data_IF_613506177916
#
_entry.id   IF_613506177916
#
_cell.length_a   1.000
_cell.length_b   1.000
_cell.length_c   1.000
_cell.angle_alpha   90.00
_cell.angle_beta   90.00
_cell.angle_gamma   90.00
#
_symmetry.space_group_name_H-M   'P 1'
#
loop_
_entity.id
_entity.type
_entity.pdbx_description
1 polymer ?
#
# COMPACT_ATOMS: atom_id res chain seq x y z
N UNK A 1 49.30 39.92 2.04
CA UNK A 1 49.92 38.69 2.39
C UNK A 1 47.94 37.74 3.16
N UNK A 2 47.81 36.93 2.67
CA UNK A 2 46.95 35.92 3.15
C UNK A 2 45.73 36.39 3.87
N UNK A 3 44.54 36.30 3.07
CA UNK A 3 42.75 36.00 3.81
C UNK A 3 43.36 35.00 4.39
N UNK A 4 42.63 34.54 5.67
CA UNK A 4 42.06 33.77 6.38
C UNK A 4 41.42 32.33 5.70
N UNK A 5 41.89 31.28 5.29
CA UNK A 5 40.85 29.93 4.74
C UNK A 5 39.59 29.84 5.96
N UNK A 6 38.46 29.55 5.88
CA UNK A 6 37.41 29.47 6.47
C UNK A 6 37.37 27.83 6.03
N UNK A 7 38.48 27.06 7.09
CA UNK A 7 37.73 25.65 7.00
C UNK A 7 36.17 24.94 7.33
N UNK A 8 35.82 24.83 6.30
CA UNK A 8 34.52 24.33 5.75
C UNK A 8 34.28 22.34 6.14
N UNK A 9 34.49 22.46 7.42
CA UNK A 9 34.48 20.65 7.76
C UNK A 9 33.35 20.56 6.94
N UNK A 10 33.11 19.80 6.29
CA UNK A 10 32.19 19.02 5.60
C UNK A 10 31.76 17.85 6.74
N UNK A 11 30.34 18.06 6.72
CA UNK A 11 30.11 16.33 7.93
C UNK A 11 30.51 15.39 7.36
N UNK A 12 30.99 14.59 8.10
CA UNK A 12 31.37 13.37 7.70
C UNK A 12 29.93 12.73 7.38
N UNK A 13 30.28 12.26 5.95
CA UNK A 13 28.89 11.16 5.32
C UNK A 13 29.33 10.26 5.88
N UNK A 14 27.96 9.92 7.13
CA UNK A 14 27.84 8.39 7.77
C UNK A 14 27.24 7.91 6.29
N UNK A 15 28.31 7.12 5.90
CA UNK A 15 27.96 5.75 4.93
C UNK A 15 26.77 5.30 5.80
N UNK A 16 25.77 5.39 6.07
CA UNK A 16 24.98 4.46 6.47
C UNK A 16 25.04 3.39 5.92
N UNK A 17 25.52 2.15 6.40
CA UNK A 17 25.73 0.73 6.35
C UNK A 17 24.01 0.67 6.18
N UNK A 18 23.31 -0.07 5.06
CA UNK A 18 22.59 -0.08 4.09
C UNK A 18 21.60 -1.33 5.62
N UNK A 19 20.49 -0.47 6.25
CA UNK A 19 20.13 -1.24 7.34
C UNK A 19 19.61 -2.21 7.33
N UNK A 20 20.44 -3.42 7.88
CA UNK A 20 20.46 -5.19 8.03
C UNK A 20 19.03 -4.54 9.09
N UNK A 21 17.96 -6.12 8.21
CA UNK A 21 16.86 -6.35 8.61
C UNK A 21 17.12 -6.80 10.19
N UNK A 22 16.20 -5.67 11.47
CA UNK A 22 16.61 -6.44 12.73
C UNK A 22 16.01 -7.80 12.99
N UNK A 23 16.92 -8.28 13.70
CA UNK A 23 16.38 -9.87 13.84
C UNK A 23 15.34 -10.47 14.47
N UNK A 24 15.02 -9.54 15.14
CA UNK A 24 13.69 -9.89 15.28
C UNK A 24 12.68 -9.28 14.37
N UNK A 25 12.51 -8.90 13.04
CA UNK A 25 11.86 -8.91 11.80
C UNK A 25 11.70 -10.43 11.46
N UNK A 26 13.18 -11.10 11.13
CA UNK A 26 13.51 -12.51 10.70
C UNK A 26 12.98 -13.24 11.23
N UNK A 27 12.70 -13.17 12.80
CA UNK A 27 12.12 -14.19 13.47
C UNK A 27 10.58 -13.91 13.45
N UNK A 28 10.22 -12.81 13.76
CA UNK A 28 8.55 -12.73 13.31
C UNK A 28 8.42 -13.37 12.58
N UNK A 29 8.93 -13.39 10.85
CA UNK A 29 8.46 -14.30 9.68
C UNK A 29 9.26 -15.75 9.73
N UNK A 30 9.96 -16.30 10.33
CA UNK A 30 10.36 -17.40 10.49
C UNK A 30 8.75 -18.37 11.28
N UNK A 31 8.46 -17.44 12.44
CA UNK A 31 6.71 -18.02 13.27
C UNK A 31 5.85 -17.81 12.03
N UNK A 32 5.97 -16.92 11.17
CA UNK A 32 4.89 -16.65 9.98
C UNK A 32 4.78 -18.21 9.25
N UNK A 33 6.04 -18.17 8.71
CA UNK A 33 6.37 -19.87 7.94
C UNK A 33 6.58 -21.04 8.92
N UNK A 34 6.21 -20.79 10.18
CA UNK A 34 5.78 -22.37 11.07
C UNK A 34 4.67 -23.27 10.66
N UNK A 35 4.99 -24.47 10.93
CA UNK A 35 3.90 -25.49 10.28
C UNK A 35 2.90 -25.35 11.09
N UNK A 36 1.76 -25.86 10.95
CA UNK A 36 1.29 -25.82 9.80
C UNK A 36 1.27 -24.26 9.16
N UNK A 37 1.21 -23.68 7.52
CA UNK A 37 0.93 -22.76 7.24
C UNK A 37 -0.60 -22.13 7.09
N UNK A 38 -1.13 -21.19 7.43
CA UNK A 38 -2.58 -21.05 7.41
C UNK A 38 -3.05 -20.44 6.68
N UNK A 39 -3.35 -20.47 5.11
CA UNK A 39 -3.46 -19.93 3.85
C UNK A 39 -5.19 -20.53 3.58
N UNK A 40 -5.82 -18.74 3.29
CA UNK A 40 -7.38 -18.88 3.08
C UNK A 40 -7.50 -18.49 2.02
N UNK A 41 -8.14 -18.92 0.82
CA UNK A 41 -8.86 -17.84 -0.42
C UNK A 41 -10.29 -17.35 -0.14
N UNK A 42 -10.07 -16.10 0.07
CA UNK A 42 -11.29 -15.23 0.12
C UNK A 42 -12.25 -15.28 -1.07
N UNK A 43 -12.79 -16.43 -1.28
CA UNK A 43 -14.16 -16.49 -2.48
C UNK A 43 -15.12 -15.32 -2.52
N UNK A 44 -15.22 -14.75 -1.22
CA UNK A 44 -16.25 -13.79 -1.52
C UNK A 44 -15.84 -12.67 -2.69
N UNK A 45 -14.64 -12.16 -2.60
CA UNK A 45 -14.23 -11.31 -3.58
C UNK A 45 -13.65 -11.58 -4.45
N UNK A 46 -12.92 -12.88 -4.91
CA UNK A 46 -12.55 -13.23 -5.86
C UNK A 46 -13.32 -13.62 -6.82
N UNK A 47 -13.20 -13.58 -7.99
CA UNK A 47 -14.07 -13.54 -9.20
C UNK A 47 -13.32 -14.67 -10.39
N UNK A 48 -13.63 -14.39 -11.43
CA UNK A 48 -12.95 -15.07 -12.71
C UNK A 48 -12.39 -13.78 -13.17
N UNK A 49 -12.01 -12.70 -13.79
CA UNK A 49 -11.08 -11.66 -13.55
C UNK A 49 -10.16 -10.80 -12.37
N UNK A 50 -9.22 -10.35 -13.08
CA UNK A 50 -8.12 -9.61 -12.01
C UNK A 50 -8.87 -8.71 -10.77
N UNK A 51 -8.53 -9.31 -9.45
CA UNK A 51 -8.95 -8.13 -8.15
C UNK A 51 -7.48 -7.91 -7.28
N UNK A 52 -7.47 -7.06 -6.89
CA UNK A 52 -6.37 -6.22 -6.35
C UNK A 52 -7.13 -5.19 -5.22
N UNK A 53 -6.03 -5.27 -3.93
CA UNK A 53 -6.70 -4.62 -2.81
C UNK A 53 -7.67 -4.83 -2.10
N UNK A 54 -7.77 -6.07 -1.05
CA UNK A 54 -9.00 -5.84 -0.71
C UNK A 54 -8.82 -5.18 0.92
N UNK A 55 -9.94 -3.73 1.19
CA UNK A 55 -9.83 -3.48 2.34
C UNK A 55 -10.96 -3.27 3.10
N UNK A 56 -10.77 -3.60 4.22
CA UNK A 56 -11.72 -3.33 5.36
C UNK A 56 -12.16 -1.95 6.35
N UNK A 57 -13.26 -1.99 6.30
CA UNK A 57 -14.03 -1.28 7.34
C UNK A 57 -13.10 -1.58 9.04
N UNK A 58 -12.67 -0.53 9.74
CA UNK A 58 -12.03 -0.83 10.83
C UNK A 58 -12.85 -1.70 11.81
N UNK A 59 -14.40 -1.41 11.67
CA UNK A 59 -15.61 -1.75 12.13
C UNK A 59 -15.90 -3.23 11.50
N UNK A 60 -15.58 -3.11 10.53
CA UNK A 60 -15.97 -4.79 10.22
C UNK A 60 -17.37 -4.76 9.15
N UNK A 61 -17.92 -3.90 9.33
CA UNK A 61 -19.18 -3.61 8.34
C UNK A 61 -19.29 -3.46 7.03
N UNK A 62 -17.86 -3.02 6.34
CA UNK A 62 -17.81 -2.76 4.83
C UNK A 62 -16.68 -3.10 4.54
N UNK A 63 -16.42 -3.56 3.00
CA UNK A 63 -15.30 -3.77 2.84
C UNK A 63 -15.49 -3.12 1.34
N UNK A 64 -13.83 -2.87 0.69
CA UNK A 64 -13.61 -1.98 -1.11
C UNK A 64 -12.47 -2.62 -1.62
N UNK A 65 -12.81 -2.60 -2.40
CA UNK A 65 -11.59 -3.33 -3.60
C UNK A 65 -11.80 -2.79 -5.00
N UNK A 66 -10.72 -3.60 -5.87
CA UNK A 66 -10.78 -3.07 -7.19
C UNK A 66 -10.83 -4.23 -7.43
N UNK A 67 -11.42 -4.61 -8.91
CA UNK A 67 -11.78 -5.32 -9.99
C UNK A 67 -11.39 -4.96 -11.57
N UNK A 68 -11.78 -5.97 -12.32
CA UNK A 68 -11.54 -6.00 -14.04
C UNK A 68 -13.06 -5.96 -13.99
N UNK A 69 -13.42 -4.58 -14.92
CA UNK A 69 -14.66 -4.19 -15.09
C UNK A 69 -14.79 -3.79 -16.62
N UNK A 70 -15.86 -3.26 -17.66
CA UNK A 70 -15.86 -3.45 -18.68
C UNK A 70 -14.79 -2.42 -19.46
N UNK A 71 -14.49 -1.51 -18.72
CA UNK A 71 -13.80 -0.42 -19.08
C UNK A 71 -12.59 -0.21 -18.27
N UNK A 72 -12.12 -1.51 -17.83
CA UNK A 72 -10.50 -1.40 -16.95
C UNK A 72 -11.42 -1.56 -15.78
N UNK A 73 -9.82 -1.58 -14.81
CA UNK A 73 -10.35 -0.95 -13.32
C UNK A 73 -11.08 -0.59 -12.84
N UNK A 74 -11.77 -1.25 -12.06
CA UNK A 74 -13.17 -0.17 -11.52
C UNK A 74 -13.13 -0.95 -9.54
N UNK A 75 -13.68 0.33 -8.95
CA UNK A 75 -14.49 0.00 -7.36
C UNK A 75 -14.90 -0.47 -7.27
N UNK A 76 -15.01 -1.90 -6.24
CA UNK A 76 -16.30 -2.83 -6.01
C UNK A 76 -16.53 -2.31 -4.14
N UNK A 77 -17.62 -2.19 -3.79
CA UNK A 77 -17.95 -2.17 -2.26
C UNK A 77 -18.79 -3.21 -1.86
N UNK A 78 -18.74 -4.05 -0.81
CA UNK A 78 -19.38 -5.01 -0.05
C UNK A 78 -20.00 -4.65 1.20
N UNK A 79 -21.18 -4.82 1.54
CA UNK A 79 -21.82 -4.70 3.20
C UNK A 79 -22.01 -5.69 4.08
N UNK A 80 -21.54 -5.80 4.81
CA UNK A 80 -21.56 -7.05 6.68
C UNK A 80 -23.18 -7.19 6.42
N UNK A 81 -23.96 -8.31 6.49
CA UNK A 81 -25.24 -8.46 6.41
C UNK A 81 -25.54 -8.77 8.38
N UNK A 82 -26.91 -8.58 8.09
CA UNK A 82 -27.22 -8.79 9.27
C UNK A 82 -27.30 -10.16 9.84
N UNK A 83 -27.36 -10.80 9.36
CA UNK A 83 -26.94 -12.86 9.20
C UNK A 83 -25.80 -13.33 9.36
N UNK A 84 -24.66 -12.96 9.16
CA UNK A 84 -23.57 -12.96 8.63
C UNK A 84 -23.35 -13.12 7.34
N UNK A 85 -21.70 -13.25 6.33
CA UNK A 85 -22.38 -13.30 5.13
C UNK A 85 -21.55 -11.43 4.82
N UNK A 86 -21.77 -11.31 3.59
CA UNK A 86 -21.39 -10.16 2.90
C UNK A 86 -22.63 -10.00 1.79
N UNK A 87 -22.57 -8.96 1.02
CA UNK A 87 -23.32 -8.47 0.12
C UNK A 87 -22.48 -8.80 -1.32
N UNK A 88 -23.13 -9.45 -1.95
CA UNK A 88 -22.92 -9.49 -3.30
C UNK A 88 -22.24 -7.37 -3.63
N UNK A 89 -20.45 -7.53 -3.76
CA UNK A 89 -19.88 -6.72 -4.74
C UNK A 89 -20.93 -5.55 -5.35
N UNK A 90 -20.76 -3.82 -5.57
CA UNK A 90 -21.71 -3.42 -5.77
C UNK A 90 -20.60 -2.27 -6.61
N UNK A 91 -20.58 -1.53 -7.21
CA UNK A 91 -19.84 0.07 -7.63
C UNK A 91 -20.16 1.50 -6.48
N UNK A 92 -19.24 1.69 -6.09
CA UNK A 92 -19.41 2.73 -5.20
C UNK A 92 -19.71 4.19 -5.76
N UNK A 93 -20.84 4.68 -5.43
CA UNK A 93 -21.81 5.85 -5.83
C UNK A 93 -20.04 7.06 -6.15
N UNK A 94 -19.79 7.16 -6.04
CA UNK A 94 -18.61 8.13 -5.95
C UNK A 94 -17.41 7.86 -7.24
N UNK A 95 -17.98 6.74 -7.65
CA UNK A 95 -16.85 6.20 -8.88
C UNK A 95 -17.15 6.86 -10.14
N UNK A 96 -15.97 6.70 -10.62
CA UNK A 96 -15.99 7.18 -11.80
C UNK A 96 -16.34 6.44 -13.10
N UNK A 97 -16.28 6.63 -14.30
CA UNK A 97 -16.41 5.76 -15.81
C UNK A 97 -14.58 5.84 -16.21
N UNK A 98 -13.37 6.16 -15.32
CA UNK A 98 -12.20 6.36 -15.67
C UNK A 98 -11.66 5.02 -14.86
N UNK A 99 -10.54 4.32 -15.05
CA UNK A 99 -9.59 3.32 -13.97
C UNK A 99 -9.45 4.45 -12.52
N UNK A 100 -10.58 3.21 -11.59
CA UNK A 100 -10.52 3.36 -10.15
C UNK A 100 -9.78 2.11 -10.00
N UNK A 101 -8.58 2.48 -8.56
CA UNK A 101 -8.05 1.02 -8.04
C UNK A 101 -7.55 1.63 -6.67
N UNK A 102 -6.76 0.49 -5.73
CA UNK A 102 -6.07 0.82 -5.32
C UNK A 102 -6.77 1.39 -3.68
N UNK A 103 -7.81 1.06 -3.33
CA UNK A 103 -8.78 1.67 -2.06
C UNK A 103 -8.12 1.26 -0.76
N UNK A 104 -7.90 2.44 0.02
CA UNK A 104 -7.60 2.29 1.56
C UNK A 104 -8.62 2.83 2.08
N UNK A 105 -9.22 2.72 3.38
CA UNK A 105 -9.93 2.64 3.99
C UNK A 105 -9.25 3.22 5.69
N UNK A 106 -9.53 4.66 5.49
CA UNK A 106 -8.77 5.11 7.04
C UNK A 106 -9.42 4.25 8.42
N UNK A 107 -8.96 4.80 9.33
CA UNK A 107 -9.14 4.05 10.71
C UNK A 107 -9.71 5.06 10.98
N UNK A 108 -10.56 6.35 10.66
CA UNK A 108 -11.88 6.57 11.11
C UNK A 108 -13.33 5.57 10.50
N UNK A 109 -13.04 4.78 9.50
CA UNK A 109 -13.54 4.25 9.14
C UNK A 109 -14.50 4.55 8.29
N UNK A 110 -14.49 5.88 7.83
CA UNK A 110 -14.94 7.09 6.64
C UNK A 110 -14.52 7.24 5.77
N UNK A 111 -13.05 7.31 5.56
CA UNK A 111 -12.77 8.04 4.62
C UNK A 111 -11.72 7.45 4.11
N UNK A 112 -12.07 7.49 2.86
CA UNK A 112 -11.41 6.25 1.72
C UNK A 112 -10.04 7.22 0.93
N UNK A 113 -9.11 6.52 0.78
CA UNK A 113 -8.34 6.99 -0.16
C UNK A 113 -8.17 6.01 -1.54
N UNK A 114 -8.42 6.58 -3.06
CA UNK A 114 -7.89 5.25 -3.70
C UNK A 114 -6.89 6.17 -4.97
N UNK A 115 -6.36 5.88 -5.93
CA UNK A 115 -5.99 5.81 -7.13
C UNK A 115 -7.11 6.22 -8.61
N UNK A 116 -7.15 7.16 -9.05
CA UNK A 116 -7.81 7.68 -9.79
C UNK A 116 -7.17 8.31 -10.96
N UNK A 117 -8.10 7.61 -12.60
CA UNK A 117 -7.60 8.33 -14.20
C UNK A 117 -8.47 10.00 -14.15
N UNK A 118 -8.93 10.21 -13.25
CA UNK A 118 -9.96 10.89 -13.78
C UNK A 118 -9.74 12.36 -13.80
N UNK A 119 -10.19 13.14 -14.53
CA UNK A 119 -9.27 14.97 -14.78
C UNK A 119 -9.95 15.23 -14.39
N UNK A 120 -8.60 16.11 -13.63
CA UNK A 120 -9.06 16.74 -12.72
C UNK A 120 -9.25 18.59 -13.25
N UNK A 121 -9.63 18.85 -14.78
CA UNK A 121 -10.17 19.88 -15.13
C UNK A 121 -11.19 19.43 -15.77
N UNK A 122 -12.40 20.69 -16.25
CA UNK A 122 -13.70 19.84 -16.76
C UNK A 122 -13.43 19.79 -18.41
N UNK A 123 -12.32 20.64 -18.80
CA UNK A 123 -11.81 19.82 -20.31
C UNK A 123 -11.39 18.88 -20.99
N UNK A 124 -11.01 17.73 -19.88
CA UNK A 124 -10.26 16.74 -20.01
C UNK A 124 -8.62 17.00 -20.20
N UNK A 125 -8.45 18.19 -19.74
CA UNK A 125 -6.80 18.60 -20.51
C UNK A 125 -6.02 18.31 -19.07
N UNK A 126 -5.33 17.45 -19.58
CA UNK A 126 -3.88 17.00 -18.61
C UNK A 126 -3.50 15.63 -19.04
N UNK A 127 -2.27 15.26 -18.21
CA UNK A 127 -1.59 13.73 -18.45
C UNK A 127 -2.52 13.00 -18.01
N UNK A 128 -2.83 11.30 -18.60
CA UNK A 128 -3.76 10.66 -17.96
C UNK A 128 -2.84 9.99 -16.90
N UNK A 129 -2.48 10.42 -15.74
CA UNK A 129 -2.15 9.89 -15.11
C UNK A 129 -2.75 9.05 -13.89
N UNK A 130 -2.28 8.61 -12.70
CA UNK A 130 -3.63 8.01 -11.98
C UNK A 130 -2.78 8.90 -10.66
N UNK A 131 -3.68 9.53 -10.26
CA UNK A 131 -3.95 10.42 -9.33
C UNK A 131 -4.21 10.18 -8.07
N UNK A 132 -3.85 10.71 -6.56
CA UNK A 132 -4.58 10.18 -5.43
C UNK A 132 -5.93 10.82 -4.74
N UNK A 133 -6.89 10.27 -4.51
CA UNK A 133 -8.16 10.87 -4.54
C UNK A 133 -8.66 10.73 -3.00
N UNK A 134 -9.68 11.65 -2.32
CA UNK A 134 -9.91 10.98 -1.26
C UNK A 134 -11.46 11.20 -1.02
N UNK A 135 -12.63 10.37 -0.78
CA UNK A 135 -13.82 10.49 -0.54
C UNK A 135 -14.16 10.27 0.85
N UNK A 136 -15.13 10.70 1.74
CA UNK A 136 -15.84 10.90 2.96
C UNK A 136 -16.99 9.68 3.22
N UNK A 137 -17.33 8.66 3.49
CA UNK A 137 -18.51 8.17 3.88
C UNK A 137 -19.12 9.12 4.84
N UNK A 138 -20.90 9.27 4.70
CA UNK A 138 -21.45 10.23 5.07
C UNK A 138 -23.04 9.44 5.75
N UNK A 139 -23.66 9.90 6.50
CA UNK A 139 -25.24 9.21 6.75
C UNK A 139 -25.91 9.41 5.53
N UNK A 140 -25.54 9.75 4.52
CA UNK A 140 -26.67 10.21 3.44
C UNK A 140 -26.07 9.49 1.73
N UNK A 141 -24.47 9.06 2.09
CA UNK A 141 -23.94 8.40 1.05
C UNK A 141 -22.36 9.18 0.94
N UNK A 142 -22.09 9.00 -0.13
CA UNK A 142 -20.29 9.55 -0.10
C UNK A 142 -20.55 11.01 -0.59
N UNK A 143 -19.35 11.70 -0.01
CA UNK A 143 -19.09 13.13 -0.65
C UNK A 143 -18.56 12.76 -2.42
N UNK A 144 -18.48 14.03 -2.60
CA UNK A 144 -17.42 14.28 -4.12
C UNK A 144 -16.43 14.22 -3.70
N UNK A 145 -15.74 13.06 -4.81
CA UNK A 145 -14.43 12.95 -4.35
C UNK A 145 -13.45 14.28 -4.71
N UNK A 146 -12.32 14.29 -3.56
CA UNK A 146 -11.72 15.54 -3.83
C UNK A 146 -9.59 14.90 -3.99
N UNK A 147 -9.64 15.68 -4.66
CA UNK A 147 -8.12 15.57 -5.37
C UNK A 147 -7.12 15.65 -4.60
N UNK A 148 -6.48 15.03 -4.23
CA UNK A 148 -5.29 15.68 -2.63
C UNK A 148 -3.95 16.65 -3.41
N UNK A 149 -4.01 17.25 -4.84
CA UNK A 149 -3.68 18.25 -4.72
C UNK A 149 -1.68 18.36 -5.05
N UNK A 150 -1.11 19.04 -5.37
CA UNK A 150 0.22 19.31 -6.07
C UNK A 150 1.14 18.57 -4.67
N UNK A 151 1.08 18.86 -3.57
CA UNK A 151 1.67 18.57 -2.75
C UNK A 151 1.90 16.82 -2.71
N UNK A 152 0.67 16.01 -3.11
CA UNK A 152 0.82 14.70 -2.94
C UNK A 152 1.00 14.31 -4.80
N UNK A 153 0.23 14.85 -5.39
CA UNK A 153 0.26 14.79 -7.11
C UNK A 153 1.06 14.94 -7.96
N UNK A 154 1.79 14.66 -8.72
CA UNK A 154 2.84 15.18 -9.67
C UNK A 154 2.30 15.16 -11.35
N UNK A 155 2.89 15.34 -11.88
CA UNK A 155 3.00 14.94 -12.94
C UNK A 155 3.52 13.14 -13.59
N UNK A 156 3.71 12.54 -12.44
CA UNK A 156 4.08 11.05 -12.67
C UNK A 156 2.86 9.96 -11.89
N UNK A 157 2.53 9.01 -12.03
CA UNK A 157 1.75 8.32 -11.28
C UNK A 157 2.33 8.09 -9.84
N UNK A 158 0.70 8.32 -9.50
CA UNK A 158 1.03 8.30 -7.47
C UNK A 158 -0.47 6.60 -7.17
N UNK A 159 -0.17 5.78 -6.35
CA UNK A 159 -0.74 4.42 -6.33
C UNK A 159 -0.45 3.95 -5.18
N UNK A 160 -1.66 2.91 -4.51
CA UNK A 160 -1.60 2.09 -3.35
C UNK A 160 -1.32 2.90 -2.82
N UNK A 161 -2.40 4.21 -1.95
CA UNK A 161 -2.47 5.00 -0.80
C UNK A 161 -2.76 4.20 0.67
N UNK A 162 -2.22 4.57 1.69
CA UNK A 162 -1.79 4.33 2.94
C UNK A 162 -2.04 4.75 3.75
N UNK A 163 -2.86 4.91 5.13
CA UNK A 163 -2.99 6.19 5.60
C UNK A 163 -2.48 5.75 7.44
N UNK A 164 -1.49 6.33 8.26
CA UNK A 164 -1.42 5.88 9.69
C UNK A 164 -2.23 6.58 10.03
N UNK A 165 -2.46 6.14 11.73
CA UNK A 165 -3.14 6.67 12.64
C UNK A 165 -3.48 8.68 12.99
N UNK A 166 -1.57 8.84 12.69
CA UNK A 166 -1.53 10.10 13.00
C UNK A 166 -1.63 11.25 11.60
N UNK A 167 -2.38 9.97 10.44
CA UNK A 167 -2.80 10.51 9.39
C UNK A 167 -1.85 10.46 8.10
N UNK A 168 -0.58 10.25 8.55
CA UNK A 168 0.23 10.67 7.46
C UNK A 168 0.61 9.58 6.24
N UNK A 169 0.15 9.91 5.09
CA UNK A 169 0.02 9.26 4.11
C UNK A 169 1.23 8.73 3.45
N UNK A 170 1.41 7.45 2.53
CA UNK A 170 2.15 6.58 2.15
C UNK A 170 1.50 5.97 1.05
N UNK A 171 2.55 6.10 -0.25
CA UNK A 171 1.80 5.61 -1.51
C UNK A 171 3.31 5.22 -2.33
N UNK A 172 3.39 4.54 -3.61
CA UNK A 172 3.89 4.57 -4.52
C UNK A 172 4.24 5.15 -5.59
N UNK A 173 5.14 5.87 -6.26
CA UNK A 173 4.88 6.79 -7.47
C UNK A 173 6.72 6.41 -8.33
N UNK A 174 6.11 6.66 -9.56
CA UNK A 174 7.58 6.41 -10.66
C UNK A 174 7.73 7.94 -11.12
N UNK A 175 7.98 9.20 -9.97
CA UNK A 175 8.60 10.26 -10.22
C UNK A 175 10.47 10.23 -10.48
N UNK A 176 10.78 11.15 -10.41
CA UNK A 176 12.07 10.63 -11.41
C UNK A 176 13.08 10.84 -10.67
N UNK A 177 12.50 11.49 -9.37
CA UNK A 177 13.26 12.26 -8.20
C UNK A 177 13.57 10.92 -6.65
N UNK A 178 13.23 9.68 -7.39
CA UNK A 178 13.07 8.37 -6.43
C UNK A 178 14.54 7.76 -6.80
N UNK A 179 14.77 7.17 -6.15
CA UNK A 179 15.82 5.72 -5.90
C UNK A 179 15.55 4.95 -7.61
N UNK A 180 14.52 4.28 -7.42
CA UNK A 180 13.87 3.48 -8.86
C UNK A 180 13.01 3.94 -9.89
N UNK A 181 12.68 2.67 -10.34
CA UNK A 181 11.40 2.97 -11.43
C UNK A 181 10.19 3.55 -10.76
N UNK A 182 9.70 2.85 -9.70
CA UNK A 182 8.93 2.55 -8.64
C UNK A 182 9.27 3.08 -7.49
N UNK A 183 9.08 4.11 -6.47
CA UNK A 183 9.67 4.57 -4.74
C UNK A 183 8.32 4.56 -4.38
N UNK A 184 9.01 4.21 -2.66
CA UNK A 184 7.87 4.32 -2.01
C UNK A 184 8.15 5.89 -1.59
N UNK A 185 6.74 6.48 -1.02
CA UNK A 185 6.70 8.11 -0.63
C UNK A 185 5.88 8.36 0.80
N UNK A 186 5.90 9.25 1.06
CA UNK A 186 5.49 9.80 2.54
C UNK A 186 4.98 10.76 2.68
N UNK A 187 3.63 11.71 3.36
CA UNK A 187 3.56 13.06 3.45
C UNK A 187 2.85 13.11 4.55
N UNK A 188 3.04 13.73 5.71
CA UNK A 188 2.65 13.91 7.35
C UNK A 188 1.34 14.64 6.53
N UNK A 189 0.26 14.61 7.23
CA UNK A 189 -0.86 15.21 8.01
C UNK A 189 -0.93 17.01 7.96
N UNK A 190 -0.97 17.82 7.40
CA UNK A 190 -0.88 19.14 7.72
C UNK A 190 -1.93 19.78 7.40
N UNK A 191 -3.04 19.88 8.53
CA UNK A 191 -4.28 20.18 8.59
C UNK A 191 -5.63 19.73 7.83
N UNK A 192 -6.12 20.11 7.09
CA UNK A 192 -6.72 19.51 5.94
C UNK A 192 -6.10 18.41 4.44
N UNK A 193 -5.03 19.19 4.61
CA UNK A 193 -3.91 18.55 3.46
C UNK A 193 -3.01 17.72 3.47
N UNK A 194 -1.74 17.55 3.20
CA UNK A 194 -0.62 17.14 3.31
C UNK A 194 0.58 17.92 3.58
N UNK A 195 1.70 17.90 3.80
CA UNK A 195 2.83 18.25 3.70
C UNK A 195 3.49 18.40 2.77
N UNK A 196 4.87 18.73 2.49
CA UNK A 196 5.76 18.15 1.64
C UNK A 196 6.14 16.59 1.77
N UNK A 197 5.99 16.21 0.46
CA UNK A 197 6.37 14.30 0.36
C UNK A 197 7.46 14.27 0.17
N UNK A 198 8.19 13.00 0.91
CA UNK A 198 9.70 12.71 0.86
C UNK A 198 9.72 11.24 0.59
N UNK A 199 10.78 10.87 -0.03
CA UNK A 199 11.12 9.43 -0.21
C UNK A 199 11.04 8.29 1.44
N UNK A 200 10.35 7.44 1.70
CA UNK A 200 10.43 6.62 2.88
C UNK A 200 12.13 7.02 3.13
N UNK A 201 12.41 6.89 4.66
CA UNK A 201 13.69 6.87 5.37
C UNK A 201 14.22 5.30 5.56
N UNK A 202 15.58 5.47 5.25
CA UNK A 202 16.23 3.93 4.90
C UNK A 202 16.16 3.71 3.78
N UNK A 203 16.99 2.37 3.75
CA UNK A 203 17.45 1.66 1.96
C UNK A 203 16.30 1.03 1.63
N UNK A 204 14.72 1.35 2.39
CA UNK A 204 13.66 0.61 1.60
C UNK A 204 13.64 0.71 0.18
N UNK A 205 13.81 2.06 -0.47
CA UNK A 205 13.39 2.13 -1.68
C UNK A 205 14.90 2.01 -2.19
N UNK A 206 15.09 1.20 -3.63
CA UNK A 206 16.21 0.68 -4.01
C UNK A 206 16.00 0.89 -5.76
N UNK A 207 17.01 0.44 -6.46
CA UNK A 207 17.05 0.29 -7.97
C UNK A 207 16.37 -0.02 -8.61
N UNK A 208 15.61 -1.79 -7.86
CA UNK A 208 14.26 -2.44 -8.11
C UNK A 208 13.25 -1.44 -8.11
N UNK A 209 12.07 -1.68 -8.04
CA UNK A 209 10.56 -1.35 -7.75
C UNK A 209 10.51 -1.92 -6.80
N UNK A 210 9.79 -0.86 -5.75
CA UNK A 210 8.88 -0.76 -4.46
C UNK A 210 7.81 -0.08 -4.62
N UNK A 211 6.55 -1.12 -4.59
CA UNK A 211 5.12 -0.66 -4.35
C UNK A 211 4.37 -1.09 -3.76
N UNK A 212 3.05 -0.86 -3.70
CA UNK A 212 1.82 -1.33 -2.63
C UNK A 212 2.35 -1.36 -1.49
N UNK A 213 2.38 -0.10 -0.77
CA UNK A 213 2.48 -0.11 0.67
C UNK A 213 1.35 -0.26 1.50
N UNK A 214 1.67 -1.23 2.41
CA UNK A 214 0.26 -0.82 3.77
C UNK A 214 0.88 -1.11 4.90
N UNK A 215 0.72 -0.18 5.79
CA UNK A 215 0.96 -0.24 7.66
C UNK A 215 0.04 -0.27 8.52
N UNK A 216 0.87 -0.89 9.42
CA UNK A 216 0.10 -1.06 10.84
C UNK A 216 -0.11 0.68 11.10
N UNK A 217 -1.43 0.95 11.98
CA UNK A 217 -1.69 2.03 12.18
C UNK A 217 -0.63 2.82 13.06
N UNK A 218 0.57 2.12 13.53
CA UNK A 218 1.49 3.23 14.40
C UNK A 218 2.47 3.49 12.91
N UNK A 219 2.59 2.91 12.07
CA UNK A 219 3.52 3.22 10.76
C UNK A 219 4.56 2.42 11.31
N UNK A 220 4.68 1.18 12.08
CA UNK A 220 5.92 0.78 12.52
C UNK A 220 6.25 -1.06 11.55
N UNK A 221 5.44 -1.40 11.38
CA UNK A 221 5.35 -2.26 10.68
C UNK A 221 4.53 -2.30 9.42
N UNK A 222 5.27 -2.02 8.33
CA UNK A 222 5.06 -1.96 6.67
C UNK A 222 5.22 -3.19 5.90
N UNK A 223 4.07 -3.64 5.35
CA UNK A 223 4.00 -4.63 4.22
C UNK A 223 4.30 -3.95 2.39
N UNK A 224 5.28 -4.23 1.76
CA UNK A 224 5.14 -4.06 0.33
C UNK A 224 5.22 -4.79 -0.55
N UNK A 225 4.96 -4.89 -1.96
CA UNK A 225 5.46 -5.32 -2.62
C UNK A 225 7.11 -4.96 -3.79
N UNK A 226 7.64 -5.63 -4.25
CA UNK A 226 8.77 -5.84 -4.29
C UNK A 226 8.99 -7.15 -5.57
N UNK A 227 9.74 -6.16 -6.82
CA UNK A 227 10.33 -6.88 -7.90
C UNK A 227 11.31 -8.08 -7.17
N UNK A 228 10.89 -8.89 -8.28
CA UNK A 228 12.04 -10.29 -8.12
C UNK A 228 13.21 -9.86 -8.94
N UNK A 229 14.40 -9.26 -8.43
CA UNK A 229 15.77 -9.29 -9.66
C UNK A 229 16.09 -9.86 -10.33
N UNK A 230 15.57 -11.69 -9.75
CA UNK A 230 15.85 -12.61 -10.65
C UNK A 230 14.78 -12.44 -12.15
N UNK A 231 15.00 -12.78 -13.34
CA UNK A 231 14.41 -12.62 -14.40
C UNK A 231 13.48 -13.95 -14.46
N UNK A 232 13.80 -15.00 -13.89
CA UNK A 232 13.35 -16.17 -13.79
C UNK A 232 11.75 -16.34 -12.58
N UNK A 233 12.03 -15.12 -11.57
CA UNK A 233 10.78 -15.54 -10.74
C UNK A 233 9.87 -14.98 -11.33
N UNK A 234 8.95 -15.12 -10.56
CA UNK A 234 7.47 -14.04 -10.55
C UNK A 234 7.55 -12.60 -10.78
N UNK A 235 6.78 -12.05 -11.34
CA UNK A 235 7.06 -10.74 -11.43
C UNK A 235 6.89 -10.16 -10.06
N UNK A 236 6.54 -10.01 -8.85
CA UNK A 236 6.79 -9.77 -7.68
C UNK A 236 6.65 -10.72 -6.23
N UNK A 237 6.78 -10.31 -5.10
CA UNK A 237 6.72 -10.87 -3.93
C UNK A 237 6.62 -9.89 -3.44
N UNK A 238 5.82 -10.28 -1.53
CA UNK A 238 5.69 -9.76 -0.60
C UNK A 238 6.67 -9.48 0.39
N UNK A 239 7.06 -9.11 0.85
CA UNK A 239 8.22 -8.15 1.33
C UNK A 239 7.79 -6.87 2.95
N UNK A 240 8.62 -7.38 4.46
CA UNK A 240 8.15 -6.79 5.06
C UNK A 240 9.32 -5.82 5.42
N UNK A 241 9.18 -4.68 6.23
CA UNK A 241 10.13 -3.90 6.82
C UNK A 241 9.25 -3.35 8.13
N UNK A 242 10.67 -2.83 8.55
CA UNK A 242 10.46 -2.20 10.28
C UNK A 242 10.77 -1.11 10.67
N UNK A 243 10.63 -0.15 11.11
CA UNK A 243 10.36 1.35 11.12
C UNK A 243 11.42 1.64 12.66
N UNK A 244 12.69 1.22 12.83
CA UNK A 244 13.71 1.26 14.16
C UNK A 244 14.44 2.64 13.64
N UNK A 245 13.91 3.89 14.93
CA UNK A 245 14.69 5.16 14.80
C UNK A 245 14.48 6.12 13.73
N UNK A 246 13.03 5.92 13.43
CA UNK A 246 12.80 6.76 12.42
C UNK A 246 12.82 6.47 11.58
N UNK A 247 13.62 5.40 10.74
CA UNK A 247 14.27 4.81 9.53
C UNK A 247 13.60 3.49 8.82
N UNK A 248 13.26 3.09 7.77
CA UNK A 248 12.73 1.60 7.59
C UNK A 248 13.74 1.06 7.10
N UNK A 249 13.99 -0.62 7.86
CA UNK A 249 15.04 -1.44 7.54
C UNK A 249 15.09 -1.45 6.21
N UNK A 250 16.15 -2.51 5.85
CA UNK A 250 15.63 -3.47 4.58
C UNK A 250 14.89 -4.72 4.61
N UNK A 251 13.85 -4.48 3.38
CA UNK A 251 13.32 -5.19 3.52
C UNK A 251 13.75 -7.28 3.41
N UNK A 252 12.49 -7.83 4.46
CA UNK A 252 12.41 -9.45 4.89
C UNK A 252 11.54 -10.13 4.13
N UNK A 253 11.43 -10.81 2.78
CA UNK A 253 10.76 -11.74 2.07
C UNK A 253 9.79 -12.51 3.14
N UNK A 254 8.31 -12.35 2.62
CA UNK A 254 7.46 -13.05 4.00
C UNK A 254 7.40 -14.39 3.69
N UNK A 255 8.68 -15.30 2.76
CA UNK A 255 8.63 -16.57 2.84
C UNK A 255 7.54 -16.99 2.39
N UNK A 256 7.73 -18.87 2.11
CA UNK A 256 6.50 -19.48 1.21
C UNK A 256 5.50 -19.75 1.85
N UNK A 257 4.85 -19.12 2.93
CA UNK A 257 3.72 -18.98 3.36
C UNK A 257 2.58 -18.17 2.64
N UNK A 258 3.76 -16.94 2.16
CA UNK A 258 2.80 -15.93 1.84
C UNK A 258 3.43 -16.19 0.26
N UNK A 259 4.49 -16.01 -0.12
CA UNK A 259 5.19 -15.87 -1.22
C UNK A 259 5.20 -17.32 -2.48
N UNK A 260 5.05 -17.90 -3.43
CA UNK A 260 5.38 -18.81 -3.89
C UNK A 260 6.03 -18.65 -5.00
N UNK A 261 6.05 -19.36 -6.70
CA UNK A 261 6.69 -19.67 -7.88
C UNK A 261 5.52 -18.46 -8.07
N UNK A 262 4.00 -18.43 -8.09
CA UNK A 262 3.07 -17.17 -8.44
C UNK A 262 3.52 -15.85 -8.46
N UNK A 263 2.93 -14.85 -8.92
CA UNK A 263 3.20 -13.50 -8.32
C UNK A 263 2.27 -13.14 -7.05
N UNK A 264 2.68 -12.57 -6.15
CA UNK A 264 2.27 -12.29 -4.56
C UNK A 264 2.33 -10.99 -4.70
N UNK A 265 1.10 -9.93 -4.59
CA UNK A 265 1.03 -8.60 -4.73
C UNK A 265 -0.35 -7.72 -3.89
N UNK A 266 -0.07 -6.89 -4.05
CA UNK A 266 -1.14 -5.73 -3.38
C UNK A 266 -1.68 -6.40 -1.96
N UNK A 267 -0.67 -6.34 -0.87
CA UNK A 267 -0.72 -6.48 0.57
C UNK A 267 -1.62 -5.28 1.15
N UNK A 268 -2.28 -6.37 2.09
CA UNK A 268 -2.94 -5.80 3.22
C UNK A 268 -2.91 -5.66 4.88
N UNK A 269 -2.45 -5.11 5.31
CA UNK A 269 -2.27 -5.52 6.81
C UNK A 269 -4.01 -4.75 7.41
N UNK A 270 -5.03 -5.99 7.23
CA UNK A 270 -6.34 -5.87 8.18
C UNK A 270 -5.64 -6.12 9.29
N UNK A 271 -5.47 -4.92 9.99
CA UNK A 271 -5.28 -4.79 11.61
C UNK A 271 -6.11 -5.25 12.57
N UNK A 272 -7.29 -4.52 12.24
CA UNK A 272 -8.08 -4.83 13.39
C UNK A 272 -9.23 -6.62 13.41
N UNK A 273 -8.84 -7.25 12.26
CA UNK A 273 -8.78 -8.79 12.23
C UNK A 273 -7.40 -9.82 12.36
N UNK A 274 -6.61 -9.54 12.91
CA UNK A 274 -5.11 -9.76 12.81
C UNK A 274 -4.79 -10.66 11.61
N UNK A 275 -4.75 -10.00 10.32
CA UNK A 275 -4.34 -10.98 8.83
C UNK A 275 -3.81 -9.98 7.94
N UNK A 276 -2.63 -10.29 7.48
CA UNK A 276 -2.59 -9.72 5.99
C UNK A 276 -3.21 -10.60 5.04
N UNK A 277 -3.66 -9.82 3.82
CA UNK A 277 -4.40 -10.47 2.81
C UNK A 277 -3.15 -9.39 1.43
N UNK A 278 -3.51 -10.62 0.54
CA UNK A 278 -2.47 -10.26 -0.82
C UNK A 278 -3.32 -10.99 -1.55
N UNK A 279 -2.74 -10.38 -2.60
CA UNK A 279 -3.33 -11.04 -4.29
C UNK A 279 -2.13 -12.10 -4.47
N UNK A 280 -2.53 -13.55 -4.94
CA UNK A 280 -1.99 -14.47 -5.58
C UNK A 280 -2.39 -14.54 -7.32
N UNK A 281 -1.38 -14.17 -8.29
CA UNK A 281 -1.92 -14.38 -9.13
C UNK A 281 -1.50 -15.56 -10.22
N UNK A 282 -2.39 -16.30 -10.23
CA UNK A 282 -2.10 -17.29 -11.44
C UNK A 282 -2.25 -16.84 -12.95
N UNK A 283 -1.09 -17.06 -13.91
CA UNK A 283 -1.27 -16.83 -14.90
C UNK A 283 -1.93 -17.14 -16.15
N UNK A 284 -2.55 -18.30 -15.87
CA UNK A 284 -3.58 -18.99 -16.44
C UNK A 284 -5.16 -18.91 -16.06
N UNK A 285 -5.31 -17.83 -14.94
CA UNK A 285 -6.68 -17.58 -14.59
C UNK A 285 -6.65 -15.87 -14.35
N UNK A 286 -6.57 -15.96 -13.05
CA UNK A 286 -6.53 -14.05 -12.28
C UNK A 286 -5.74 -14.45 -11.34
N UNK A 287 -5.66 -13.32 -10.71
CA UNK A 287 -5.31 -12.38 -9.50
C UNK A 287 -6.27 -12.35 -8.46
N UNK A 288 -6.45 -13.48 -7.40
CA UNK A 288 -7.31 -13.84 -6.09
C UNK A 288 -7.11 -13.23 -4.88
N UNK A 289 -7.64 -12.90 -3.80
CA UNK A 289 -7.23 -12.84 -2.75
C UNK A 289 -7.14 -14.04 -1.81
N UNK A 290 -5.50 -13.81 -1.24
CA UNK A 290 -5.61 -15.00 -0.15
C UNK A 290 -5.08 -13.92 1.29
N UNK A 291 -5.45 -14.63 2.23
CA UNK A 291 -4.86 -14.00 3.99
C UNK A 291 -4.24 -15.31 4.88
N UNK A 292 -3.54 -14.51 5.33
CA UNK A 292 -3.05 -15.84 6.56
C UNK A 292 -2.66 -14.74 7.92
N UNK A 293 -3.12 -15.36 8.70
CA UNK A 293 -3.21 -14.59 10.01
C UNK A 293 -1.83 -13.58 10.45
N UNK A 294 -2.14 -12.85 10.47
CA UNK A 294 -0.73 -11.91 11.43
C UNK A 294 -0.29 -12.63 12.58
N UNK A 295 0.75 -13.58 13.01
CA UNK A 295 1.17 -14.18 14.04
C UNK A 295 1.43 -13.58 15.26
N UNK A 296 1.61 -14.14 16.53
CA UNK A 296 2.06 -13.13 17.58
C UNK A 296 3.49 -12.23 17.40
N UNK A 297 4.65 -12.50 17.16
CA UNK A 297 5.34 -11.74 16.76
C UNK A 297 5.56 -10.72 16.33
N UNK A 298 4.38 -11.04 14.76
CA UNK A 298 4.50 -10.02 13.66
C UNK A 298 3.22 -8.88 14.37
N UNK A 299 2.63 -8.70 15.19
CA UNK A 299 1.85 -8.03 16.14
C UNK A 299 2.28 -7.48 16.84
N UNK A 300 3.32 -8.23 17.82
CA UNK A 300 4.11 -7.68 18.59
C UNK A 300 5.46 -6.08 17.83
N UNK A 301 5.73 -6.45 16.66
CA UNK A 301 6.26 -5.67 16.16
C UNK A 301 5.48 -4.46 15.78
N UNK A 302 4.20 -4.33 15.49
CA UNK A 302 3.56 -3.18 15.34
C UNK A 302 2.93 -2.10 16.13
N UNK A 303 3.46 -2.63 17.68
CA UNK A 303 2.78 -1.85 18.91
C UNK A 303 4.80 -0.90 19.16
#
# INVERSE_FOLDING_TARGET
>A
MSKPLLALTLPALVTACAGAAPPELAAAVDELNAAPCRVEKLTTWSTAGDEGRLVFSPDGRWAMFHREGPAGLELAESRRLPGGGWSPPTRPTFASDFLEFDPFIALDGATVYYTSFRPTTPDGAGRPDGDLWRVRRTATGWTAPEHLGPTVNTDANEFFPSVTADGTLYWNSDRQDGVGAWDLWRAPRTGAGFGAAAPLPGDLNTAIWEFNPTLTPGGRLLALGSLDPDPAAPYSDVFFSLRVAGEYSAAVDAGPCVNTELEEYHPTIDWARNRLIFVRRNPDTSGDFYAVPLTAALRALAE
#
